data_IF_393564592317
#
_entry.id   IF_393564592317
#
_cell.length_a   1.000
_cell.length_b   1.000
_cell.length_c   1.000
_cell.angle_alpha   90.00
_cell.angle_beta   90.00
_cell.angle_gamma   90.00
#
_symmetry.space_group_name_H-M   'P 1'
#
loop_
_entity.id
_entity.type
_entity.pdbx_description
1 polymer ?
#
# COMPACT_ATOMS: atom_id res chain seq x y z
N UNK A 1 2.08 27.41 11.32
CA UNK A 1 1.25 27.21 10.61
C UNK A 1 1.76 26.31 9.59
N UNK A 2 2.17 26.73 8.32
CA UNK A 2 3.29 26.09 7.51
C UNK A 2 4.04 24.79 7.87
N UNK A 3 5.00 25.19 8.46
CA UNK A 3 6.19 24.11 9.07
C UNK A 3 5.43 23.23 9.96
N UNK A 4 4.19 23.42 10.51
CA UNK A 4 3.46 22.28 11.47
C UNK A 4 3.02 21.53 10.75
N UNK A 5 1.97 22.28 9.43
CA UNK A 5 1.60 20.61 8.55
C UNK A 5 2.41 20.49 7.59
N UNK A 6 3.67 20.91 7.39
CA UNK A 6 5.13 20.06 6.33
C UNK A 6 5.62 19.17 7.16
N UNK A 7 5.73 19.48 8.62
CA UNK A 7 6.08 18.36 9.71
C UNK A 7 4.65 17.10 10.03
N UNK A 8 3.57 17.66 9.88
CA UNK A 8 2.72 16.59 10.16
C UNK A 8 2.70 15.77 8.63
N UNK A 9 2.72 15.96 7.72
CA UNK A 9 3.05 15.50 6.54
C UNK A 9 3.96 14.42 6.03
N UNK A 10 4.90 14.78 7.32
CA UNK A 10 6.07 13.55 6.96
C UNK A 10 5.72 12.54 8.02
N UNK A 11 4.35 12.35 8.37
CA UNK A 11 3.73 11.02 9.37
C UNK A 11 2.65 10.78 8.15
N UNK A 12 2.97 9.31 7.60
CA UNK A 12 1.85 8.76 6.70
C UNK A 12 0.28 8.65 7.08
N UNK A 13 0.47 8.28 8.24
CA UNK A 13 -0.83 8.31 9.43
C UNK A 13 -1.90 9.83 9.35
N UNK A 14 -1.02 10.84 8.84
CA UNK A 14 -1.64 11.83 9.25
C UNK A 14 -3.43 12.41 8.45
N UNK A 15 -2.82 11.63 7.43
CA UNK A 15 -4.52 11.21 6.55
C UNK A 15 -5.43 10.92 6.76
N UNK A 16 -5.03 9.93 7.42
CA UNK A 16 -5.92 9.21 8.42
C UNK A 16 -6.46 9.66 9.71
N UNK A 17 -5.80 10.90 10.08
CA UNK A 17 -5.88 11.59 11.36
C UNK A 17 -7.37 12.42 11.55
N UNK A 18 -7.94 12.05 12.93
CA UNK A 18 -9.36 13.31 13.23
C UNK A 18 -8.52 14.79 13.12
N UNK A 19 -8.53 15.81 12.84
CA UNK A 19 -7.51 16.92 13.43
C UNK A 19 -8.78 17.18 13.98
N UNK A 20 -8.65 18.60 14.68
CA UNK A 20 -9.59 19.45 15.76
C UNK A 20 -8.97 20.95 14.91
N UNK A 21 -9.66 21.43 14.13
CA UNK A 21 -8.93 23.11 13.79
C UNK A 21 -9.99 23.97 14.26
N UNK A 22 -9.39 24.93 14.33
CA UNK A 22 -10.13 26.52 15.09
C UNK A 22 -10.78 26.88 14.01
N UNK A 23 -12.07 27.22 13.82
CA UNK A 23 -12.31 28.26 12.37
C UNK A 23 -13.43 29.03 13.50
N UNK A 24 -12.70 30.35 13.01
CA UNK A 24 -13.71 31.64 13.81
C UNK A 24 -13.87 31.66 15.43
N UNK A 25 -12.95 30.87 15.98
CA UNK A 25 -13.41 30.58 17.46
C UNK A 25 -13.74 29.33 18.06
N UNK A 26 -14.78 28.51 17.14
CA UNK A 26 -15.00 27.54 16.67
C UNK A 26 -14.39 26.20 16.92
N UNK A 27 -13.96 24.93 17.52
CA UNK A 27 -12.83 24.01 17.48
C UNK A 27 -14.49 22.88 16.74
N UNK A 28 -13.92 22.41 15.68
CA UNK A 28 -14.59 21.52 14.35
C UNK A 28 -13.41 20.24 14.27
N UNK A 29 -13.98 19.09 14.02
CA UNK A 29 -13.10 18.20 13.80
C UNK A 29 -13.41 17.68 12.21
N UNK A 30 -12.27 17.25 11.83
CA UNK A 30 -12.09 17.45 10.28
C UNK A 30 -10.71 16.33 10.33
N UNK A 31 -10.90 16.39 8.77
CA UNK A 31 -10.27 15.01 8.14
C UNK A 31 -8.90 15.32 6.89
N UNK A 32 -8.10 15.71 6.92
CA UNK A 32 -7.75 15.70 5.28
C UNK A 32 -7.86 15.55 4.31
N UNK A 33 -8.88 16.12 3.13
CA UNK A 33 -9.50 15.39 1.90
C UNK A 33 -8.38 15.42 1.09
N UNK A 34 -7.33 16.65 0.53
CA UNK A 34 -6.86 16.61 -0.48
C UNK A 34 -5.52 17.67 -0.06
N UNK A 35 -4.63 17.53 -0.60
CA UNK A 35 -3.13 18.32 -0.28
C UNK A 35 -2.67 18.93 -1.51
N UNK A 36 -2.50 19.61 -1.98
CA UNK A 36 -1.90 20.27 -3.40
C UNK A 36 -0.11 20.57 -3.12
N UNK A 37 0.66 19.79 -3.35
CA UNK A 37 2.17 20.16 -3.55
C UNK A 37 2.47 20.63 -4.91
N UNK A 38 3.81 21.30 -4.44
CA UNK A 38 4.07 21.77 -5.83
C UNK A 38 4.99 20.99 -5.92
N UNK A 39 5.43 20.71 -7.28
CA UNK A 39 5.69 19.76 -8.34
C UNK A 39 7.19 19.27 -8.30
N UNK A 40 7.82 20.51 -7.05
CA UNK A 40 9.29 21.11 -7.76
C UNK A 40 10.04 21.41 -6.43
N UNK A 41 9.29 22.26 -5.41
CA UNK A 41 9.85 23.15 -4.45
C UNK A 41 8.54 22.33 -3.11
N UNK A 42 9.59 21.64 -2.51
CA UNK A 42 9.02 21.13 -1.29
C UNK A 42 8.35 22.14 -0.33
N UNK A 43 7.06 22.19 -0.95
CA UNK A 43 5.84 23.36 0.02
C UNK A 43 4.63 23.19 -0.46
N UNK A 44 3.81 22.65 0.41
CA UNK A 44 2.38 22.14 0.48
C UNK A 44 1.23 23.99 -0.07
N UNK A 45 0.71 24.22 -1.25
CA UNK A 45 -0.08 24.99 -1.73
C UNK A 45 -1.54 25.32 -1.26
N UNK A 46 -1.95 23.98 -0.96
CA UNK A 46 -3.46 23.74 -0.79
C UNK A 46 -3.64 22.66 -0.06
N UNK A 47 -4.63 22.97 0.99
CA UNK A 47 -4.88 21.56 1.80
C UNK A 47 -6.46 21.76 2.14
N UNK A 48 -7.10 20.97 1.88
CA UNK A 48 -8.80 20.61 1.92
C UNK A 48 -8.60 19.89 3.00
N UNK A 49 -9.59 20.40 4.14
CA UNK A 49 -10.39 19.50 5.22
C UNK A 49 -11.62 19.61 4.82
N UNK A 50 -12.14 18.28 5.18
CA UNK A 50 -13.57 17.60 5.43
C UNK A 50 -13.97 17.62 6.43
N UNK A 51 -15.00 18.33 7.14
CA UNK A 51 -15.54 18.42 8.40
C UNK A 51 -16.12 16.85 8.60
N UNK A 52 -15.76 16.32 9.75
CA UNK A 52 -16.94 15.02 9.97
C UNK A 52 -17.96 14.84 11.23
N UNK A 53 -18.63 14.17 11.01
CA UNK A 53 -19.38 13.68 12.06
C UNK A 53 -19.65 12.48 12.82
N UNK A 54 -19.46 12.15 14.17
CA UNK A 54 -19.42 11.12 14.30
C UNK A 54 -20.07 9.96 14.57
N UNK A 55 -21.01 10.15 13.32
CA UNK A 55 -21.97 9.35 13.58
C UNK A 55 -22.21 9.01 11.61
N UNK A 56 -21.68 9.66 10.68
CA UNK A 56 -21.49 9.43 9.53
C UNK A 56 -20.10 8.14 8.93
N UNK A 57 -20.59 7.41 8.27
CA UNK A 57 -19.37 6.77 7.56
C UNK A 57 -18.99 8.23 6.84
N UNK A 58 -17.36 7.81 6.81
CA UNK A 58 -16.68 8.60 5.95
C UNK A 58 -15.60 7.41 5.00
N UNK A 59 -15.03 8.27 3.89
CA UNK A 59 -14.37 7.71 3.18
C UNK A 59 -13.15 8.12 2.54
N UNK A 60 -12.26 7.88 3.08
CA UNK A 60 -10.40 7.89 3.08
C UNK A 60 -9.32 6.88 2.78
N UNK A 61 -8.59 7.42 2.29
CA UNK A 61 -7.96 6.72 1.65
C UNK A 61 -6.77 6.47 2.68
N UNK A 62 -6.07 5.18 2.69
CA UNK A 62 -5.41 4.90 4.07
C UNK A 62 -3.98 3.81 3.51
N UNK A 63 -2.78 4.08 4.07
CA UNK A 63 -1.80 3.50 3.72
C UNK A 63 -1.91 2.13 3.65
N UNK A 64 -0.75 1.29 2.91
CA UNK A 64 -0.66 -0.19 3.39
C UNK A 64 0.75 -0.09 4.06
N UNK A 65 1.01 -1.14 5.15
CA UNK A 65 2.56 -1.42 5.69
C UNK A 65 2.49 -2.87 5.06
N UNK A 66 3.64 -3.20 4.10
CA UNK A 66 4.13 -4.42 3.63
C UNK A 66 4.73 -4.78 5.06
N UNK A 67 4.90 -6.18 5.42
CA UNK A 67 6.14 -6.79 6.75
C UNK A 67 6.55 -8.16 5.48
N UNK A 68 7.80 -8.32 6.01
CA UNK A 68 8.11 -9.51 5.40
C UNK A 68 9.12 -9.50 4.29
N UNK A 69 8.42 -8.06 3.51
CA UNK A 69 9.21 -7.82 2.44
C UNK A 69 10.68 -8.88 1.86
N UNK A 70 11.34 -8.62 2.89
CA UNK A 70 13.26 -9.33 2.66
C UNK A 70 12.73 -11.34 2.86
N UNK A 71 12.17 -10.92 3.87
CA UNK A 71 11.83 -12.41 4.26
C UNK A 71 10.87 -13.22 3.17
N UNK A 72 10.43 -12.80 2.57
CA UNK A 72 9.21 -13.58 1.45
C UNK A 72 9.94 -14.82 0.53
N UNK A 73 9.35 -15.37 1.07
CA UNK A 73 9.73 -16.99 0.09
C UNK A 73 10.02 -16.63 -1.32
N UNK A 74 9.48 -16.37 -1.60
CA UNK A 74 9.53 -15.92 -3.33
C UNK A 74 10.40 -14.86 -3.66
N UNK A 75 10.97 -14.05 -2.63
CA UNK A 75 12.28 -13.18 -3.08
C UNK A 75 13.44 -14.04 -2.72
N UNK A 76 13.36 -14.69 -1.86
CA UNK A 76 14.50 -15.56 -1.00
C UNK A 76 15.45 -16.78 -2.08
N UNK A 77 14.34 -17.53 -1.81
CA UNK A 77 14.57 -18.82 -2.78
C UNK A 77 14.28 -18.68 -4.23
N UNK A 78 13.98 -17.75 -5.05
CA UNK A 78 13.44 -17.89 -6.42
C UNK A 78 13.62 -16.73 -7.17
N UNK A 79 14.40 -15.44 -6.36
CA UNK A 79 15.05 -14.46 -6.78
C UNK A 79 13.78 -12.82 -7.61
N UNK A 80 12.63 -13.37 -7.44
CA UNK A 80 11.79 -13.02 -7.17
C UNK A 80 11.67 -11.17 -6.87
N UNK A 81 11.30 -10.35 -7.53
CA UNK A 81 10.61 -9.04 -7.51
C UNK A 81 9.46 -8.93 -6.73
N UNK A 82 8.71 -8.15 -5.50
CA UNK A 82 7.62 -7.48 -4.96
C UNK A 82 7.56 -6.32 -5.67
N UNK A 83 6.63 -6.25 -6.63
CA UNK A 83 5.58 -4.89 -7.28
C UNK A 83 4.53 -4.62 -6.14
N UNK A 84 4.13 -3.23 -5.92
CA UNK A 84 3.46 -3.25 -5.09
C UNK A 84 2.57 -2.34 -6.55
N UNK A 85 1.63 -3.09 -7.03
CA UNK A 85 0.50 -2.41 -7.76
C UNK A 85 -0.21 -1.04 -6.98
N UNK A 86 -0.60 -1.27 -5.63
CA UNK A 86 -1.07 -0.60 -4.63
C UNK A 86 -0.99 0.09 -3.57
N UNK A 87 -0.38 1.42 -3.14
CA UNK A 87 0.23 1.40 -1.97
C UNK A 87 -0.87 2.39 -1.13
N UNK A 88 -2.42 2.64 -1.22
CA UNK A 88 -3.15 3.02 -0.60
C UNK A 88 -4.37 2.42 -1.21
N UNK A 89 -5.34 1.90 -0.05
CA UNK A 89 -6.59 1.89 -0.17
C UNK A 89 -7.89 2.75 -0.28
N UNK A 90 -9.05 2.98 -0.32
CA UNK A 90 -9.77 3.61 -0.04
C UNK A 90 -11.02 2.79 0.52
N UNK A 91 -11.37 3.62 2.05
CA UNK A 91 -11.65 2.39 3.02
C UNK A 91 -13.43 3.52 3.27
N UNK A 92 -14.32 2.39 3.62
CA UNK A 92 -15.47 3.00 4.64
C UNK A 92 -15.43 3.08 5.82
N UNK A 93 -15.36 3.58 6.48
CA UNK A 93 -15.74 3.25 7.97
C UNK A 93 -16.35 4.32 8.55
N UNK A 94 -16.58 4.44 10.29
CA UNK A 94 -17.08 5.62 11.05
C UNK A 94 -15.70 5.84 11.70
N UNK A 95 -15.99 7.23 12.23
CA UNK A 95 -14.54 7.76 12.40
C UNK A 95 -13.90 7.24 14.03
N UNK A 96 -14.30 6.62 14.56
CA UNK A 96 -14.02 5.72 15.81
C UNK A 96 -12.76 4.56 15.17
N UNK A 97 -13.63 3.79 14.09
CA UNK A 97 -13.15 2.77 13.64
C UNK A 97 -11.80 3.36 12.72
N UNK A 98 -11.34 4.01 12.47
CA UNK A 98 -10.30 4.54 11.62
C UNK A 98 -8.81 3.98 11.82
N UNK A 99 -8.35 3.16 11.54
CA UNK A 99 -7.03 2.24 11.05
C UNK A 99 -6.07 4.08 10.84
N UNK A 100 -4.99 3.68 11.17
CA UNK A 100 -3.78 4.57 10.74
C UNK A 100 -3.34 4.27 9.50
N UNK A 101 -2.88 2.60 9.52
CA UNK A 101 -2.73 1.66 8.18
C UNK A 101 -2.81 0.82 8.46
N UNK A 102 -2.46 -0.03 7.41
CA UNK A 102 -3.52 -1.72 7.01
C UNK A 102 -2.29 -2.38 7.06
N UNK A 103 -2.33 -3.52 7.59
CA UNK A 103 -0.51 -4.36 7.53
C UNK A 103 -1.01 -5.42 6.85
N UNK A 104 0.44 -5.65 6.03
CA UNK A 104 0.06 -7.29 4.70
C UNK A 104 1.33 -7.69 5.22
N UNK A 105 0.96 -8.97 5.24
CA UNK A 105 2.07 -9.65 5.92
C UNK A 105 2.88 -10.81 4.20
N UNK A 106 3.50 -10.37 3.51
CA UNK A 106 4.44 -11.03 2.57
C UNK A 106 4.91 -12.02 2.90
N UNK A 107 5.26 -12.62 3.66
CA UNK A 107 6.36 -14.01 4.17
C UNK A 107 5.98 -15.75 3.43
N UNK A 108 4.87 -15.97 3.28
CA UNK A 108 4.32 -17.20 3.23
C UNK A 108 3.87 -16.83 1.14
N UNK A 109 4.35 -15.78 0.80
CA UNK A 109 3.95 -15.18 -0.93
C UNK A 109 4.64 -16.25 -1.66
N UNK A 110 4.33 -16.52 -2.93
CA UNK A 110 5.40 -17.83 -3.56
C UNK A 110 5.82 -16.78 -5.23
N UNK A 111 6.60 -17.32 -5.68
CA UNK A 111 6.67 -16.12 -7.21
C UNK A 111 5.34 -16.68 -8.16
N UNK A 112 5.18 -15.54 -8.34
CA UNK A 112 3.97 -15.74 -9.56
C UNK A 112 2.39 -15.38 -8.97
N UNK A 113 2.50 -15.65 -7.56
CA UNK A 113 1.36 -15.24 -6.62
C UNK A 113 1.18 -13.52 -6.74
N UNK A 114 -0.53 -13.01 -6.35
CA UNK A 114 -0.78 -12.16 -6.28
C UNK A 114 -1.78 -12.04 -5.15
N UNK A 115 -1.23 -11.08 -4.30
CA UNK A 115 -2.25 -10.79 -3.67
C UNK A 115 -3.92 -9.74 -3.92
N UNK A 116 -5.14 -10.56 -3.42
CA UNK A 116 -6.72 -9.33 -4.31
C UNK A 116 -6.67 -8.52 -3.00
N UNK A 117 -7.36 -7.32 -2.85
CA UNK A 117 -7.91 -6.87 -1.51
C UNK A 117 -9.47 -7.87 -1.19
N UNK A 118 -9.39 -8.72 -1.42
CA UNK A 118 -10.13 -9.49 -0.55
C UNK A 118 -9.64 -10.37 0.13
N UNK A 119 -8.14 -10.28 0.17
CA UNK A 119 -7.15 -11.41 0.87
C UNK A 119 -6.77 -10.56 1.91
N UNK A 120 -6.77 -9.42 2.25
CA UNK A 120 -6.48 -8.57 3.35
C UNK A 120 -7.33 -8.78 4.43
N UNK A 121 -6.70 -8.79 5.73
CA UNK A 121 -7.19 -8.49 6.97
C UNK A 121 -7.49 -7.63 6.94
N UNK A 122 -8.65 -6.83 7.25
CA UNK A 122 -9.10 -5.98 7.36
C UNK A 122 -9.55 -5.42 9.03
N UNK A 123 -9.54 -4.56 9.59
CA UNK A 123 -9.95 -4.20 11.18
C UNK A 123 -11.47 -4.15 11.64
N UNK A 124 -12.25 -4.27 12.63
CA UNK A 124 -13.54 -4.55 12.48
C UNK A 124 -14.03 -2.77 12.30
N UNK A 125 -15.26 -3.05 11.27
CA UNK A 125 -16.12 -2.34 10.93
C UNK A 125 -15.27 -1.63 9.58
N UNK A 126 -14.38 -1.76 9.21
CA UNK A 126 -14.10 -1.07 7.93
C UNK A 126 -14.37 -2.36 6.79
N UNK A 127 -14.97 -1.37 6.01
CA UNK A 127 -15.45 -1.74 4.36
C UNK A 127 -15.05 -0.95 3.52
N UNK A 128 -14.42 -1.76 2.25
CA UNK A 128 -13.98 -1.34 1.30
C UNK A 128 -15.14 -1.03 0.40
N UNK A 129 -15.24 0.22 -0.21
CA UNK A 129 -16.16 0.22 -1.15
C UNK A 129 -16.16 -0.32 -2.46
N UNK A 130 -14.87 -0.45 -3.20
CA UNK A 130 -14.81 -1.02 -3.94
C UNK A 130 -15.17 -2.32 -4.18
N UNK A 131 -15.07 -3.28 -3.21
CA UNK A 131 -15.68 -4.86 -2.91
C UNK A 131 -16.79 -5.13 -3.18
N UNK A 132 -17.49 -3.81 -2.59
CA UNK A 132 -19.11 -3.71 -2.66
C UNK A 132 -20.03 -3.44 -4.12
N UNK A 133 -19.01 -3.01 -5.06
CA UNK A 133 -19.44 -2.84 -6.55
C UNK A 133 -18.92 -3.91 -7.32
N UNK A 134 -18.76 -5.35 -6.76
CA UNK A 134 -18.35 -6.15 -7.83
C UNK A 134 -17.19 -6.78 -8.18
N UNK A 135 -16.88 -7.74 -8.06
CA UNK A 135 -15.86 -9.02 -8.41
C UNK A 135 -14.43 -8.29 -9.57
N UNK A 136 -15.00 -7.51 -10.05
CA UNK A 136 -14.30 -6.79 -11.63
C UNK A 136 -13.34 -5.88 -10.51
N UNK A 137 -13.63 -5.61 -9.34
CA UNK A 137 -13.19 -4.11 -8.17
C UNK A 137 -11.97 -5.22 -7.59
N UNK A 138 -11.77 -6.45 -7.53
CA UNK A 138 -10.72 -6.84 -7.02
C UNK A 138 -9.79 -6.79 -7.26
N UNK A 139 -8.66 -5.37 -7.15
CA UNK A 139 -7.59 -5.56 -8.14
C UNK A 139 -6.85 -5.53 -6.82
N UNK A 140 -5.49 -6.26 -7.60
CA UNK A 140 -4.15 -6.86 -7.18
C UNK A 140 -3.27 -5.87 -6.40
N UNK A 141 -3.41 -6.02 -5.22
CA UNK A 141 -2.09 -4.88 -4.02
C UNK A 141 -0.89 -5.41 -4.20
N UNK A 142 -0.60 -6.76 -4.37
CA UNK A 142 1.31 -6.99 -4.33
C UNK A 142 1.16 -8.18 -4.82
N UNK A 143 1.98 -8.46 -5.89
CA UNK A 143 2.71 -9.24 -6.86
C UNK A 143 4.09 -9.55 -7.02
N UNK A 144 4.55 -10.95 -6.61
CA UNK A 144 5.69 -11.64 -6.66
C UNK A 144 5.97 -11.79 -7.96
N UNK A 145 7.17 -11.17 -8.43
CA UNK A 145 7.01 -11.43 -10.54
C UNK A 145 8.76 -12.15 -10.04
N UNK A 146 9.14 -12.43 -11.26
CA UNK A 146 10.28 -13.26 -11.60
C UNK A 146 11.02 -11.90 -12.40
N UNK A 147 12.39 -11.48 -11.63
CA UNK A 147 13.67 -10.80 -12.17
C UNK A 147 13.65 -11.32 -13.56
N UNK A 148 13.55 -10.54 -14.85
CA UNK A 148 13.69 -11.19 -16.18
C UNK A 148 15.43 -11.52 -16.33
N UNK A 149 16.24 -10.70 -15.37
CA UNK A 149 17.59 -10.79 -15.03
C UNK A 149 17.99 -12.10 -14.60
N UNK A 150 17.01 -13.25 -13.65
CA UNK A 150 17.67 -14.25 -12.99
C UNK A 150 16.94 -15.39 -14.16
N UNK A 151 16.46 -14.97 -15.32
CA UNK A 151 15.85 -15.81 -16.14
C UNK A 151 17.51 -16.04 -16.99
N UNK A 152 17.81 -14.87 -17.39
CA UNK A 152 19.02 -14.77 -18.02
C UNK A 152 20.58 -15.35 -17.37
N UNK A 153 20.30 -15.65 -15.95
CA UNK A 153 21.51 -16.68 -15.37
C UNK A 153 20.84 -18.02 -15.53
N UNK A 154 19.78 -18.34 -15.34
CA UNK A 154 19.51 -19.81 -15.15
C UNK A 154 19.29 -20.48 -16.81
N UNK A 155 19.06 -19.15 -18.03
CA UNK A 155 19.55 -19.97 -19.27
C UNK A 155 20.80 -20.47 -19.56
N UNK A 156 21.96 -19.53 -18.85
CA UNK A 156 23.01 -19.32 -19.09
C UNK A 156 23.41 -21.05 -18.17
N UNK A 157 22.83 -21.24 -17.35
CA UNK A 157 23.39 -22.33 -16.55
C UNK A 157 23.10 -23.58 -16.85
N UNK A 158 21.92 -23.46 -17.78
CA UNK A 158 21.40 -24.64 -18.77
C UNK A 158 21.94 -25.08 -19.71
N UNK A 159 22.87 -24.13 -20.33
CA UNK A 159 23.44 -24.39 -21.35
C UNK A 159 25.10 -24.39 -21.20
N UNK A 160 25.21 -24.61 -20.14
CA UNK A 160 26.62 -25.23 -19.83
C UNK A 160 26.57 -26.62 -19.28
N UNK A 161 25.74 -26.99 -18.39
CA UNK A 161 25.84 -28.86 -18.41
C UNK A 161 25.34 -29.74 -19.70
N UNK A 162 25.54 -29.35 -20.42
CA UNK A 162 25.42 -29.90 -21.88
C UNK A 162 26.82 -30.32 -22.49
N UNK A 163 27.79 -29.77 -22.36
CA UNK A 163 28.90 -30.09 -22.72
C UNK A 163 29.89 -30.99 -21.87
N UNK A 164 29.38 -31.98 -21.60
CA UNK A 164 30.05 -33.55 -21.06
C UNK A 164 30.27 -34.47 -22.48
N UNK A 165 31.15 -34.16 -22.99
CA UNK A 165 31.46 -35.32 -24.03
C UNK A 165 31.86 -36.58 -22.96
N UNK A 166 31.23 -37.79 -22.86
CA UNK A 166 31.30 -39.01 -22.52
C UNK A 166 31.99 -39.59 -23.60
N UNK A 167 33.45 -40.07 -23.51
CA UNK A 167 34.35 -41.20 -24.17
C UNK A 167 35.73 -41.64 -23.40
N UNK A 168 34.88 -43.10 -23.07
CA UNK A 168 35.54 -43.84 -22.90
C UNK A 168 36.42 -44.76 -23.50
N UNK A 169 37.35 -44.86 -24.32
CA UNK A 169 38.94 -46.25 -24.20
C UNK A 169 39.95 -45.78 -24.13
#
# INVERSE_FOLDING_TARGET
>A
PHKDLMKATENEAFFSHILTINVGGEKQSAIIKDLQRHPSKVRIMHADFQRILLDQAITVEVPFHFLNEESCVGVKTGGGQISHNMTQITISCLPGNLPEYIEVDLENMEIGEALHMSDIQLPEGVVIPALAQGADYDQVVVSVNINKRAEAEKAADAAESDDAPAAEE
#
